data_IF_446613361274
#
_entry.id   IF_446613361274
#
_cell.length_a   1.000
_cell.length_b   1.000
_cell.length_c   1.000
_cell.angle_alpha   90.00
_cell.angle_beta   90.00
_cell.angle_gamma   90.00
#
_symmetry.space_group_name_H-M   'P 1'
#
loop_
_entity.id
_entity.type
_entity.pdbx_description
1 polymer ?
#
# COMPACT_ATOMS: atom_id res chain seq x y z
N UNK A 1 29.15 -22.35 -34.70
CA UNK A 1 27.58 -22.68 -33.67
C UNK A 1 27.67 -22.43 -32.63
N UNK A 2 26.47 -21.34 -32.18
CA UNK A 2 26.22 -20.50 -30.87
C UNK A 2 24.91 -20.91 -30.49
N UNK A 3 25.34 -21.98 -29.22
CA UNK A 3 24.19 -22.22 -28.02
C UNK A 3 23.50 -21.29 -27.93
N UNK A 4 22.18 -21.86 -28.00
CA UNK A 4 21.10 -20.80 -28.05
C UNK A 4 20.70 -20.46 -26.46
N UNK A 5 21.13 -20.17 -25.65
CA UNK A 5 20.94 -20.24 -24.27
C UNK A 5 19.01 -19.69 -24.22
N UNK A 6 18.57 -21.43 -23.80
CA UNK A 6 16.94 -21.52 -23.94
C UNK A 6 16.77 -20.70 -22.12
N UNK A 7 16.07 -19.97 -22.54
CA UNK A 7 16.02 -18.80 -21.34
C UNK A 7 14.59 -19.17 -21.40
N UNK A 8 13.57 -19.92 -21.45
CA UNK A 8 12.29 -20.53 -21.69
C UNK A 8 12.24 -21.43 -20.28
N UNK A 9 13.01 -22.03 -19.32
CA UNK A 9 13.49 -22.22 -18.04
C UNK A 9 12.50 -21.40 -16.68
N UNK A 10 12.46 -20.05 -17.41
CA UNK A 10 12.04 -19.65 -16.03
C UNK A 10 10.73 -19.59 -15.78
N UNK A 11 9.94 -20.05 -16.05
CA UNK A 11 9.09 -19.71 -15.82
C UNK A 11 8.11 -21.30 -15.56
N UNK A 12 8.13 -21.25 -14.48
CA UNK A 12 7.19 -22.49 -13.36
C UNK A 12 7.70 -21.37 -11.60
N UNK A 13 6.68 -21.68 -10.45
CA UNK A 13 5.02 -20.98 -10.55
C UNK A 13 4.83 -20.13 -9.94
N UNK A 14 4.48 -19.06 -10.84
CA UNK A 14 4.50 -17.72 -10.50
C UNK A 14 3.96 -16.78 -11.71
N UNK A 15 2.94 -17.30 -12.17
CA UNK A 15 2.36 -16.19 -13.39
C UNK A 15 1.54 -15.10 -12.76
N UNK A 16 1.13 -14.82 -11.72
CA UNK A 16 1.12 -13.80 -10.93
C UNK A 16 1.71 -12.70 -10.46
N UNK A 17 3.13 -12.92 -10.23
CA UNK A 17 3.70 -12.57 -9.40
C UNK A 17 4.04 -10.72 -10.37
N UNK A 18 3.84 -9.84 -9.76
CA UNK A 18 4.13 -8.30 -10.58
C UNK A 18 5.69 -7.96 -10.05
N UNK A 19 5.71 -7.87 -8.70
CA UNK A 19 6.90 -6.72 -8.51
C UNK A 19 6.54 -7.84 -6.87
N UNK A 20 7.91 -8.30 -6.33
CA UNK A 20 8.74 -8.93 -5.27
C UNK A 20 9.12 -7.89 -4.34
N UNK A 21 9.37 -6.78 -4.54
CA UNK A 21 10.16 -5.95 -3.45
C UNK A 21 9.78 -4.50 -4.40
N UNK A 22 9.35 -3.55 -3.18
CA UNK A 22 9.50 -3.11 -1.83
C UNK A 22 8.37 -4.14 -1.19
N UNK A 23 7.52 -4.06 -1.99
CA UNK A 23 6.24 -4.90 -1.27
C UNK A 23 5.67 -5.96 -2.77
N UNK A 24 5.37 -6.57 -2.20
CA UNK A 24 4.48 -7.56 -2.71
C UNK A 24 3.35 -7.40 -3.75
N UNK A 25 3.54 -7.30 -4.93
CA UNK A 25 2.50 -7.12 -5.58
C UNK A 25 1.75 -8.33 -6.88
N UNK A 26 0.63 -8.87 -6.55
CA UNK A 26 0.71 -9.96 -7.51
C UNK A 26 -1.16 -9.69 -7.98
N UNK A 27 -1.04 -10.26 -9.11
CA UNK A 27 -2.12 -10.24 -10.35
C UNK A 27 -3.24 -11.14 -9.88
N UNK A 28 -4.41 -10.25 -9.19
CA UNK A 28 -6.01 -11.05 -9.07
C UNK A 28 -6.06 -11.91 -10.07
N UNK A 29 -7.56 -12.92 -9.98
CA UNK A 29 -8.17 -13.04 -10.38
C UNK A 29 -9.37 -12.72 -11.56
N UNK A 30 -9.51 -11.31 -10.84
CA UNK A 30 -11.05 -10.64 -11.28
C UNK A 30 -10.43 -9.53 -12.32
N UNK A 31 -11.30 -9.29 -12.81
CA UNK A 31 -10.92 -8.23 -13.91
C UNK A 31 -10.77 -6.74 -13.71
N UNK A 32 -11.87 -6.24 -12.84
CA UNK A 32 -12.42 -5.01 -12.32
C UNK A 32 -12.93 -5.08 -10.65
N UNK A 33 -12.57 -3.81 -10.21
CA UNK A 33 -13.03 -3.70 -9.00
C UNK A 33 -12.22 -3.34 -7.72
N UNK A 34 -11.93 -3.55 -6.54
CA UNK A 34 -10.63 -3.39 -5.71
C UNK A 34 -9.29 -4.23 -5.77
N UNK A 35 -8.61 -3.34 -5.54
CA UNK A 35 -7.50 -4.37 -5.08
C UNK A 35 -7.44 -4.93 -3.64
N UNK A 36 -7.21 -6.08 -3.57
CA UNK A 36 -7.30 -6.65 -1.73
C UNK A 36 -5.90 -6.46 -1.14
N UNK A 37 -5.60 -6.43 0.17
CA UNK A 37 -4.55 -7.07 0.90
C UNK A 37 -4.80 -7.96 1.89
N UNK A 38 -3.98 -8.69 1.93
CA UNK A 38 -3.69 -9.88 2.99
C UNK A 38 -2.43 -10.37 3.14
N UNK A 39 -2.43 -10.87 4.39
CA UNK A 39 -1.09 -11.55 5.17
C UNK A 39 -0.19 -12.65 4.32
N UNK A 40 0.85 -12.28 3.84
CA UNK A 40 2.03 -13.54 3.45
C UNK A 40 1.41 -14.80 3.68
N UNK A 41 0.82 -15.15 4.89
CA UNK A 41 0.44 -16.60 5.09
C UNK A 41 -0.87 -16.61 4.55
N UNK A 42 -2.10 -16.07 4.53
CA UNK A 42 -3.19 -15.86 3.37
C UNK A 42 -3.26 -16.08 1.82
N UNK A 43 -1.94 -15.15 1.72
CA UNK A 43 -1.49 -15.22 0.13
C UNK A 43 -0.87 -17.10 0.23
N UNK A 44 0.04 -17.33 0.66
CA UNK A 44 0.36 -18.49 1.16
C UNK A 44 -0.28 -19.77 0.77
N UNK A 45 -1.49 -19.49 1.43
CA UNK A 45 -2.67 -20.52 1.25
C UNK A 45 -3.55 -20.79 0.32
N UNK A 46 -3.39 -19.05 -0.48
CA UNK A 46 -4.52 -18.88 -1.60
C UNK A 46 -3.36 -19.45 -2.55
N UNK A 47 -2.26 -19.32 -3.41
CA UNK A 47 -0.96 -19.77 -3.89
C UNK A 47 -1.11 -21.07 -3.99
N UNK A 48 -0.82 -21.34 -2.53
CA UNK A 48 -1.13 -23.11 -2.53
C UNK A 48 -2.52 -23.84 -2.92
N UNK A 49 -3.36 -23.23 -2.98
CA UNK A 49 -4.95 -23.92 -3.77
C UNK A 49 -4.99 -23.68 -5.35
N UNK A 50 -4.37 -22.61 -5.63
CA UNK A 50 -3.75 -21.92 -7.11
C UNK A 50 -3.44 -23.06 -7.82
N UNK A 51 -1.87 -23.73 -7.30
CA UNK A 51 -0.66 -24.48 -7.48
C UNK A 51 -1.68 -26.21 -7.63
N UNK A 52 -3.01 -26.45 -6.68
CA UNK A 52 -3.56 -27.73 -6.91
C UNK A 52 -5.07 -28.06 -7.90
N UNK A 53 -5.16 -26.15 -8.48
CA UNK A 53 -6.45 -26.15 -9.53
C UNK A 53 -6.10 -27.15 -10.30
N UNK A 54 -6.74 -27.64 -10.73
CA UNK A 54 -7.48 -28.73 -12.47
C UNK A 54 -8.65 -28.12 -12.99
N UNK A 55 -8.66 -28.69 -14.39
CA UNK A 55 -9.59 -28.30 -14.81
C UNK A 55 -10.90 -28.70 -14.52
N UNK A 56 -11.14 -29.94 -13.66
CA UNK A 56 -12.16 -30.68 -12.91
C UNK A 56 -12.28 -29.87 -10.88
N UNK A 57 -11.50 -28.96 -11.09
CA UNK A 57 -11.66 -28.49 -9.86
C UNK A 57 -11.18 -27.01 -9.76
N UNK A 58 -12.49 -26.57 -9.66
CA UNK A 58 -12.12 -24.73 -9.95
C UNK A 58 -11.04 -24.49 -8.69
N UNK A 59 -10.20 -22.94 -8.94
CA UNK A 59 -9.07 -22.89 -8.21
C UNK A 59 -9.14 -22.01 -7.31
N UNK A 60 -9.96 -21.53 -6.58
CA UNK A 60 -10.30 -21.11 -5.64
C UNK A 60 -11.45 -21.36 -5.21
N UNK A 61 -11.25 -22.06 -3.92
CA UNK A 61 -12.57 -22.77 -2.91
C UNK A 61 -12.90 -21.97 -1.57
N UNK A 62 -11.53 -21.15 -1.36
CA UNK A 62 -11.52 -20.16 -0.02
C UNK A 62 -10.85 -19.31 -0.92
N UNK A 63 -12.02 -18.13 -0.34
CA UNK A 63 -11.40 -16.42 -0.47
C UNK A 63 -10.55 -16.17 1.04
N UNK A 64 -9.74 -15.78 0.85
CA UNK A 64 -8.75 -15.61 1.97
C UNK A 64 -9.07 -14.50 2.83
N UNK A 65 -8.15 -14.54 3.92
CA UNK A 65 -8.71 -13.78 4.67
C UNK A 65 -8.33 -12.52 4.32
N UNK A 66 -8.59 -11.03 4.10
CA UNK A 66 -8.44 -10.02 3.30
C UNK A 66 -9.15 -8.85 3.29
N UNK A 67 -8.64 -7.98 2.95
CA UNK A 67 -8.98 -6.43 3.23
C UNK A 67 -9.11 -5.54 1.80
N UNK A 68 -10.34 -5.08 1.25
CA UNK A 68 -10.49 -4.61 0.49
C UNK A 68 -10.42 -3.55 0.47
N UNK A 69 -9.05 -3.00 -1.16
CA UNK A 69 -8.54 -1.58 -0.86
C UNK A 69 -9.56 -0.84 -1.58
N UNK A 70 -10.87 -0.02 -1.17
CA UNK A 70 -11.64 0.81 -2.03
C UNK A 70 -11.05 2.17 -1.11
N UNK A 71 -11.84 3.25 -1.90
CA UNK A 71 -11.93 4.71 -1.46
C UNK A 71 -10.52 5.56 -1.72
N UNK A 72 -9.86 5.72 -0.86
CA UNK A 72 -8.57 6.44 -0.32
C UNK A 72 -7.56 5.31 -0.42
N UNK A 73 -7.92 4.01 0.24
CA UNK A 73 -6.88 3.17 0.17
C UNK A 73 -6.24 2.83 -1.39
N UNK A 74 -7.52 3.15 -2.22
CA UNK A 74 -7.47 2.55 -3.87
C UNK A 74 -6.30 3.70 -4.36
N UNK A 75 -6.61 4.80 -4.10
CA UNK A 75 -5.59 5.84 -4.84
C UNK A 75 -4.34 5.55 -3.88
N UNK A 76 -3.71 5.31 -2.95
CA UNK A 76 -2.51 4.73 -2.40
C UNK A 76 -2.15 3.59 -2.94
N UNK A 77 -2.86 2.51 -2.88
CA UNK A 77 -2.28 1.25 -3.04
C UNK A 77 -1.87 1.73 -4.60
N UNK A 78 -3.14 2.35 -5.63
CA UNK A 78 -2.52 2.46 -6.89
C UNK A 78 -1.28 3.42 -6.98
N UNK A 79 -0.65 4.26 -6.23
CA UNK A 79 -0.03 4.89 -6.61
C UNK A 79 1.44 4.28 -6.50
N UNK A 80 1.31 3.24 -5.15
CA UNK A 80 2.23 2.88 -4.73
C UNK A 80 2.34 1.78 -5.96
N UNK A 81 1.20 1.02 -6.35
CA UNK A 81 1.86 0.00 -7.66
C UNK A 81 2.51 0.64 -8.79
N UNK A 82 2.42 1.93 -9.01
CA UNK A 82 3.05 2.50 -10.39
C UNK A 82 4.35 2.59 -10.34
N UNK A 83 4.72 2.96 -8.60
CA UNK A 83 5.79 3.19 -8.13
C UNK A 83 6.40 1.79 -7.72
N UNK A 84 6.16 1.06 -7.18
CA UNK A 84 6.86 -0.32 -7.58
C UNK A 84 8.11 -0.77 -7.71
N UNK A 85 8.39 0.29 -8.73
CA UNK A 85 10.23 -0.56 -9.11
C UNK A 85 11.27 0.93 -8.00
N UNK A 86 10.32 1.84 -7.05
CA UNK A 86 10.99 2.72 -6.83
C UNK A 86 11.10 3.33 -5.58
N UNK A 87 11.55 2.37 -4.16
CA UNK A 87 10.55 2.11 -2.99
C UNK A 87 11.05 3.87 -2.29
N UNK A 88 12.00 4.50 -2.96
CA UNK A 88 12.26 5.88 -2.20
C UNK A 88 11.24 6.48 -2.22
N UNK A 89 10.29 7.05 -3.49
CA UNK A 89 9.06 7.04 -4.47
C UNK A 89 8.05 6.40 -3.08
N UNK A 90 7.57 5.12 -3.11
CA UNK A 90 6.75 4.46 -2.21
C UNK A 90 6.86 5.33 -1.25
N UNK A 91 8.30 5.18 -0.32
CA UNK A 91 8.39 5.72 0.85
C UNK A 91 7.70 7.16 1.07
N UNK A 92 8.13 8.28 0.07
CA UNK A 92 7.50 9.50 0.40
C UNK A 92 5.89 9.39 -0.02
N UNK A 93 5.49 8.76 -0.88
CA UNK A 93 3.93 8.50 -1.06
C UNK A 93 3.70 8.16 0.48
N UNK A 94 3.59 7.38 0.78
CA UNK A 94 3.25 6.72 2.07
C UNK A 94 3.20 7.65 3.28
N UNK A 95 4.53 8.23 3.28
CA UNK A 95 4.58 9.40 3.83
C UNK A 95 3.44 10.98 3.73
N UNK A 96 3.44 10.70 2.62
CA UNK A 96 2.33 12.06 1.81
C UNK A 96 1.02 11.79 2.77
N UNK A 97 0.08 10.08 2.48
CA UNK A 97 -0.66 9.72 3.05
C UNK A 97 -0.50 9.46 4.36
N UNK A 98 0.37 9.53 4.88
CA UNK A 98 0.17 9.77 6.48
C UNK A 98 0.20 11.46 6.96
N UNK A 99 0.43 12.63 6.17
CA UNK A 99 0.35 13.88 5.71
C UNK A 99 -0.97 13.98 5.55
N UNK A 100 -1.98 13.52 4.72
CA UNK A 100 -3.06 13.40 4.60
C UNK A 100 -4.16 13.43 5.57
N UNK A 101 -3.47 11.58 5.76
CA UNK A 101 -4.09 11.08 7.29
C UNK A 101 -4.62 12.15 8.83
N UNK A 102 -3.30 12.76 8.44
CA UNK A 102 -3.22 13.66 10.29
C UNK A 102 -4.16 15.05 9.65
N UNK A 103 -4.34 15.28 8.75
CA UNK A 103 -5.31 16.36 8.02
C UNK A 103 -6.64 15.95 8.28
N UNK A 104 -6.92 14.91 8.13
CA UNK A 104 -8.51 14.27 8.09
C UNK A 104 -8.83 13.77 9.43
N UNK A 105 -7.82 13.11 9.94
CA UNK A 105 -8.18 12.63 11.06
C UNK A 105 -7.77 12.77 12.74
N UNK A 106 -6.86 13.44 12.76
CA UNK A 106 -5.86 13.84 13.51
C UNK A 106 -6.02 15.01 14.40
N UNK A 107 -5.91 15.17 15.81
CA UNK A 107 -6.70 16.56 16.15
C UNK A 107 -4.80 16.74 16.58
N UNK A 108 -4.64 17.10 15.80
CA UNK A 108 -2.77 18.03 16.50
C UNK A 108 -2.93 19.38 16.66
N UNK A 109 -2.60 19.42 18.43
CA UNK A 109 -2.59 21.25 18.53
C UNK A 109 -1.52 22.16 17.48
N UNK A 110 -0.51 21.47 16.98
CA UNK A 110 -0.07 22.75 15.92
C UNK A 110 -0.96 22.96 14.71
N UNK A 111 -2.08 21.78 14.20
CA UNK A 111 -2.73 22.44 13.18
C UNK A 111 -3.60 23.64 13.26
N UNK A 112 -3.85 23.41 14.78
CA UNK A 112 -4.84 24.91 15.40
C UNK A 112 -4.20 26.34 15.52
N UNK A 113 -3.29 26.10 15.25
CA UNK A 113 -2.06 27.20 15.24
C UNK A 113 -1.83 28.06 13.99
N UNK A 114 -1.23 29.31 13.46
CA UNK A 114 -0.61 29.23 11.99
C UNK A 114 0.27 28.38 11.07
N UNK A 115 0.58 27.59 11.56
CA UNK A 115 1.75 26.78 11.55
C UNK A 115 0.55 25.56 10.42
N UNK A 116 -0.63 25.24 10.41
CA UNK A 116 -1.55 24.58 9.88
C UNK A 116 -1.47 25.06 8.10
N UNK A 117 -1.04 26.50 7.79
CA UNK A 117 -0.61 26.91 6.69
C UNK A 117 0.65 26.40 5.88
N UNK A 118 1.63 26.07 6.99
CA UNK A 118 3.09 25.72 6.45
C UNK A 118 2.96 23.94 6.05
N UNK A 119 2.31 23.48 6.94
CA UNK A 119 1.69 22.10 6.78
C UNK A 119 1.26 21.89 5.38
N UNK A 120 0.13 22.79 5.20
CA UNK A 120 -0.73 22.69 3.89
C UNK A 120 0.59 22.88 2.60
N UNK A 121 1.51 23.95 2.83
CA UNK A 121 2.42 23.70 2.26
C UNK A 121 3.50 23.31 1.39
N UNK A 122 3.80 22.15 2.61
CA UNK A 122 4.72 20.86 2.55
C UNK A 122 3.53 19.47 1.80
N UNK A 123 2.80 19.48 2.07
CA UNK A 123 1.70 18.79 1.67
C UNK A 123 1.54 18.80 -0.14
N UNK A 124 1.18 20.73 -0.37
CA UNK A 124 0.96 20.32 -1.97
C UNK A 124 2.36 20.27 -2.72
N UNK A 125 3.62 20.71 -2.05
CA UNK A 125 4.45 20.53 -2.11
C UNK A 125 5.73 19.20 -2.77
N UNK A 126 5.00 18.38 -1.75
CA UNK A 126 5.05 16.84 -1.82
C UNK A 126 4.23 16.37 -3.25
N UNK A 127 2.95 16.26 -3.24
CA UNK A 127 1.95 16.30 -4.28
C UNK A 127 2.39 16.07 -5.21
N UNK A 128 2.77 17.81 -5.74
CA UNK A 128 3.53 17.91 -6.78
C UNK A 128 4.76 17.52 -7.55
N UNK A 129 5.69 17.66 -6.50
CA UNK A 129 6.94 17.10 -6.76
C UNK A 129 6.95 15.15 -7.33
N UNK A 130 5.84 14.77 -6.58
CA UNK A 130 5.12 12.95 -6.93
C UNK A 130 4.21 12.80 -7.63
N UNK A 131 3.81 14.08 -8.12
CA UNK A 131 2.81 14.44 -9.29
C UNK A 131 1.25 12.79 -8.71
N UNK A 132 1.23 13.21 -7.32
CA UNK A 132 0.08 12.35 -7.26
C UNK A 132 -1.20 13.10 -6.89
N UNK A 133 -2.77 12.42 -6.98
CA UNK A 133 -3.30 12.69 -6.53
C UNK A 133 -4.52 11.58 -5.95
N UNK A 134 -5.34 12.18 -4.74
CA UNK A 134 -6.62 11.23 -4.74
C UNK A 134 -7.55 11.44 -5.12
N UNK A 135 -8.64 11.22 -5.73
CA UNK A 135 -9.71 11.64 -6.47
C UNK A 135 -10.98 11.63 -5.54
N UNK A 136 -12.13 12.53 -5.21
CA UNK A 136 -13.05 12.18 -4.67
C UNK A 136 -13.03 12.46 -2.90
N UNK A 137 -14.02 12.12 -2.41
CA UNK A 137 -14.21 12.38 -1.31
C UNK A 137 -13.57 11.33 -0.01
N UNK A 138 -12.08 11.36 0.01
CA UNK A 138 -11.55 10.71 0.28
C UNK A 138 -10.77 10.50 1.83
N UNK A 139 -11.36 9.65 2.80
CA UNK A 139 -11.70 9.82 4.34
C UNK A 139 -10.37 8.61 5.06
N UNK A 140 -9.58 7.69 4.27
CA UNK A 140 -8.75 6.99 4.59
C UNK A 140 -7.50 7.41 3.69
N UNK A 141 -6.55 7.60 3.93
CA UNK A 141 -5.17 7.18 3.17
C UNK A 141 -4.08 6.19 3.61
N UNK A 142 -3.63 6.45 4.86
CA UNK A 142 -2.73 4.97 4.80
C UNK A 142 -3.37 3.60 5.08
N UNK A 143 -2.54 2.69 4.52
CA UNK A 143 -3.17 0.94 4.20
C UNK A 143 -3.52 0.73 5.43
N UNK A 144 -4.57 -0.52 5.60
CA UNK A 144 -5.42 -0.61 6.87
C UNK A 144 -3.68 -1.72 7.48
N UNK A 145 -4.04 -2.23 8.42
CA UNK A 145 -2.94 -3.21 9.01
C UNK A 145 -4.15 -3.82 10.12
N UNK A 146 -3.53 -5.28 10.12
CA UNK A 146 -4.25 -5.84 10.91
C UNK A 146 -3.94 -5.55 13.09
N UNK A 147 -4.07 -5.60 13.63
CA UNK A 147 -3.84 -5.16 14.95
C UNK A 147 -2.77 -6.02 15.50
N UNK A 148 -2.51 -7.50 15.13
CA UNK A 148 -1.49 -8.13 15.46
C UNK A 148 0.40 -7.59 14.54
N UNK A 149 -0.27 -7.02 13.66
CA UNK A 149 1.08 -5.85 13.15
C UNK A 149 1.00 -4.66 13.60
N UNK A 150 0.26 -4.31 13.83
CA UNK A 150 0.30 -2.63 14.34
C UNK A 150 -0.74 -2.17 14.44
N UNK A 151 -0.76 -1.47 16.45
CA UNK A 151 -1.88 -1.18 17.22
C UNK A 151 -2.60 -0.33 16.42
N UNK A 152 -4.21 0.42 16.69
CA UNK A 152 -4.89 1.01 16.24
C UNK A 152 -4.63 2.10 16.91
N UNK A 153 -4.91 3.40 16.61
CA UNK A 153 -4.61 4.21 17.67
C UNK A 153 -3.24 5.19 17.53
N UNK A 154 -1.78 3.95 17.82
CA UNK A 154 -0.48 4.32 17.73
C UNK A 154 -0.14 5.84 16.62
N UNK A 155 -0.42 6.22 15.42
CA UNK A 155 -0.72 6.73 14.57
C UNK A 155 -0.94 8.49 15.52
N UNK A 156 -2.12 8.00 15.78
CA UNK A 156 -3.35 9.55 16.10
C UNK A 156 -2.48 10.11 17.08
N UNK A 157 -2.25 9.01 18.20
CA UNK A 157 -1.72 9.22 19.79
C UNK A 157 0.07 9.78 19.49
N UNK A 158 1.13 9.37 18.32
CA UNK A 158 2.17 10.23 18.09
C UNK A 158 1.37 11.71 17.73
N UNK A 159 0.84 11.58 16.74
CA UNK A 159 0.75 12.98 16.16
C UNK A 159 0.11 13.76 16.82
N UNK A 160 -0.99 13.43 17.83
CA UNK A 160 -1.44 14.53 18.64
C UNK A 160 -0.81 15.09 20.11
N UNK A 161 0.18 13.88 19.93
CA UNK A 161 1.02 14.48 21.11
C UNK A 161 2.41 15.24 21.09
N UNK A 162 2.10 15.81 19.54
CA UNK A 162 3.71 16.43 18.78
C UNK A 162 3.66 17.63 19.26
N UNK A 163 4.57 18.38 20.10
CA UNK A 163 4.60 19.56 20.71
C UNK A 163 4.90 20.91 19.75
N UNK A 164 6.01 20.27 18.70
CA UNK A 164 5.65 21.33 17.60
C UNK A 164 5.98 20.66 16.15
N UNK A 165 5.83 21.81 15.50
CA UNK A 165 5.62 21.47 13.32
C UNK A 165 7.06 19.91 13.11
N UNK A 166 7.87 20.35 13.76
CA UNK A 166 9.29 19.82 14.11
C UNK A 166 8.86 17.94 14.23
N UNK A 167 8.52 17.88 15.13
CA UNK A 167 7.89 17.02 15.79
C UNK A 167 6.84 16.37 15.81
N UNK A 168 5.85 16.49 14.80
CA UNK A 168 5.11 16.59 14.11
C UNK A 168 5.52 15.56 12.83
N UNK A 169 6.35 16.06 12.05
CA UNK A 169 6.77 15.86 10.65
C UNK A 169 7.51 14.56 11.04
N UNK A 170 8.45 14.60 11.83
CA UNK A 170 9.50 13.76 12.75
C UNK A 170 8.54 11.95 12.60
N UNK A 171 7.36 12.30 13.68
CA UNK A 171 6.63 11.46 14.19
C UNK A 171 5.65 10.87 12.65
N UNK A 172 4.97 11.36 11.65
CA UNK A 172 4.32 10.96 10.69
C UNK A 172 5.66 10.41 10.12
N UNK A 173 6.83 10.96 9.57
CA UNK A 173 7.88 10.37 9.14
C UNK A 173 7.93 8.48 9.62
N UNK A 174 8.24 8.65 10.92
CA UNK A 174 8.90 7.66 11.28
C UNK A 174 7.79 6.33 11.49
N UNK A 175 6.01 6.61 11.68
CA UNK A 175 5.33 5.93 12.01
C UNK A 175 4.75 5.47 10.75
N UNK A 176 5.10 6.12 9.28
CA UNK A 176 4.61 5.80 7.83
C UNK A 176 6.14 4.75 7.38
N UNK A 177 7.22 5.15 8.20
CA UNK A 177 8.50 4.09 7.43
C UNK A 177 8.07 2.78 8.45
N UNK A 178 7.48 2.86 9.33
CA UNK A 178 7.31 1.28 9.80
C UNK A 178 5.93 0.90 9.84
N UNK A 179 4.65 1.79 9.20
CA UNK A 179 3.87 0.73 8.55
C UNK A 179 4.31 0.46 7.42
N UNK A 180 5.05 1.04 6.64
CA UNK A 180 5.74 0.73 5.42
C UNK A 180 6.63 -0.47 5.32
N UNK A 181 7.06 -0.51 6.46
CA UNK A 181 8.08 -2.04 6.90
C UNK A 181 7.49 -2.99 6.75
N UNK A 182 5.99 -2.66 7.52
CA UNK A 182 5.45 -4.33 8.17
C UNK A 182 4.43 -4.41 6.66
N UNK A 183 4.28 -3.28 5.98
CA UNK A 183 3.72 -3.86 4.55
C UNK A 183 4.57 -4.71 4.11
N UNK A 184 5.96 -4.27 3.17
CA UNK A 184 6.93 -5.00 2.92
C UNK A 184 6.84 -6.46 2.96
N UNK A 185 7.37 -6.13 4.41
CA UNK A 185 7.44 -7.76 5.50
C UNK A 185 6.51 -8.93 5.36
N UNK A 186 4.94 -8.04 5.81
CA UNK A 186 4.19 -8.77 6.42
C UNK A 186 2.71 -9.51 5.08
N UNK A 187 2.87 -8.21 4.17
CA UNK A 187 1.71 -8.18 3.04
C UNK A 187 1.91 -8.72 2.12
N UNK A 188 0.81 -8.71 1.32
CA UNK A 188 0.82 -9.34 -0.27
C UNK A 188 -0.59 -8.56 -0.94
N UNK A 189 0.02 -7.45 -1.69
CA UNK A 189 -1.12 -7.21 -2.94
C UNK A 189 -2.01 -7.96 -3.78
N UNK A 190 -2.93 -8.16 -3.66
CA UNK A 190 -3.86 -8.63 -5.05
C UNK A 190 -4.13 -7.61 -6.16
N UNK A 191 -3.92 -7.31 -7.16
CA UNK A 191 -4.46 -6.21 -8.49
C UNK A 191 -5.48 -6.61 -9.12
N UNK A 192 -6.45 -5.89 -9.64
CA UNK A 192 -7.25 -6.49 -10.69
C UNK A 192 -6.48 -6.00 -12.19
N UNK A 193 -6.85 -6.82 -13.36
CA UNK A 193 -6.31 -6.44 -14.31
C UNK A 193 -6.33 -5.08 -14.88
N UNK A 194 -7.13 -4.58 -15.10
CA UNK A 194 -7.52 -2.81 -15.00
C UNK A 194 -6.94 -2.21 -13.81
N UNK A 195 -6.23 -2.24 -13.22
CA UNK A 195 -5.74 -1.61 -12.23
C UNK A 195 -5.15 -0.36 -12.85
N UNK A 196 -3.89 -0.24 -14.01
CA UNK A 196 -3.55 0.52 -14.10
C UNK A 196 -4.39 1.85 -15.29
N UNK A 197 -5.61 1.11 -15.65
CA UNK A 197 -6.59 1.54 -16.65
C UNK A 197 -7.64 2.92 -15.66
N UNK A 198 -7.40 2.41 -14.68
CA UNK A 198 -8.62 4.01 -13.43
C UNK A 198 -7.11 5.01 -13.04
#
# INVERSE_FOLDING_TARGET
MADIIDLSSRFKPGHNLIAMSPIEFRKGQWLSGSAILCTREESAKLEAQRRKATPDRPPITLVPNHITLDGGYHYTSLWLFRFREDEKRMRRLYRLAGLMECVTKAPSPVLRTDLVRRFFKIINAEREQLNVSWKGNVRNFLLPLHAEHYKPGVFIDTISGAPSLKDLLAGIEKETDFQFDILADSYVFYVPETFLST
#
